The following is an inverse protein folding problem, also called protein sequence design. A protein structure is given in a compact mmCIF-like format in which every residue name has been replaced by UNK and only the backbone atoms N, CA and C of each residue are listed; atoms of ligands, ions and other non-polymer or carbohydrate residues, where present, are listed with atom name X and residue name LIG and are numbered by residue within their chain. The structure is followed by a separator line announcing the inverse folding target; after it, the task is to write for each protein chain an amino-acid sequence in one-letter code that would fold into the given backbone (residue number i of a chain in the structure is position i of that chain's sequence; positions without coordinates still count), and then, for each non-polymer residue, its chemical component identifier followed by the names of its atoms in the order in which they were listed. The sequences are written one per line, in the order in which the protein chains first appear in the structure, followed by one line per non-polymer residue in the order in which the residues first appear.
data_IF_077653040425
#
_entry.id   IF_077653040425
#
_cell.length_a   1.000
_cell.length_b   1.000
_cell.length_c   1.000
_cell.angle_alpha   90.00
_cell.angle_beta   90.00
_cell.angle_gamma   90.00
#
_symmetry.space_group_name_H-M   'P 1'
#
loop_
_entity.id
_entity.type
_entity.pdbx_description
1 polymer ?
#
# COMPACT_ATOMS: atom_id res chain seq x y z
N UNK A 1 11.71 8.40 0.37
CA UNK A 1 11.89 7.39 -0.43
C UNK A 1 12.00 7.76 -2.20
N UNK A 2 11.24 8.86 -2.48
CA UNK A 2 12.06 9.39 -3.67
C UNK A 2 13.27 9.79 -4.26
N UNK A 3 13.79 9.80 -3.32
CA UNK A 3 15.33 10.92 -3.48
C UNK A 3 16.26 9.15 -3.72
N UNK A 4 16.55 7.93 -3.41
CA UNK A 4 17.27 7.31 -3.21
C UNK A 4 17.27 5.96 -5.13
N UNK A 5 16.34 6.22 -6.05
CA UNK A 5 16.55 6.29 -7.46
C UNK A 5 17.41 7.03 -8.26
N UNK A 6 16.46 8.36 -7.93
CA UNK A 6 17.34 9.76 -8.28
C UNK A 6 19.12 9.75 -7.97
N UNK A 7 19.46 9.18 -6.88
CA UNK A 7 20.30 9.18 -6.22
C UNK A 7 21.57 7.52 -6.88
N UNK A 8 20.99 7.27 -7.20
CA UNK A 8 21.48 5.65 -7.66
C UNK A 8 21.48 5.92 -9.40
N UNK A 9 20.58 6.15 -10.30
CA UNK A 9 20.75 6.84 -11.01
C UNK A 9 22.07 8.26 -11.50
N UNK A 10 21.55 9.17 -10.63
CA UNK A 10 23.10 9.83 -11.08
C UNK A 10 24.32 9.52 -10.93
N UNK A 11 24.29 8.59 -9.53
CA UNK A 11 25.88 7.86 -9.38
C UNK A 11 26.45 6.46 -11.02
N UNK A 12 25.03 6.30 -11.31
CA UNK A 12 25.44 5.42 -12.92
C UNK A 12 25.70 5.90 -13.59
N UNK A 13 25.15 7.49 -14.17
CA UNK A 13 25.47 8.44 -15.15
C UNK A 13 26.75 8.77 -14.92
N UNK A 14 27.41 9.09 -13.62
CA UNK A 14 28.88 9.95 -13.47
C UNK A 14 29.44 8.48 -13.75
N UNK A 15 29.71 7.27 -13.37
CA UNK A 15 30.24 6.12 -14.11
C UNK A 15 30.20 5.75 -15.07
N UNK A 16 29.30 6.11 -16.11
CA UNK A 16 28.99 6.02 -17.31
C UNK A 16 30.11 7.06 -17.74
N UNK A 17 30.13 8.54 -17.54
CA UNK A 17 30.62 9.58 -17.76
C UNK A 17 32.00 9.32 -17.34
N UNK A 18 32.64 8.54 -16.64
CA UNK A 18 34.13 8.49 -16.53
C UNK A 18 34.64 7.26 -17.57
N UNK A 19 33.61 6.59 -18.17
CA UNK A 19 34.16 5.34 -18.99
C UNK A 19 34.40 6.05 -20.39
N UNK A 20 32.91 6.88 -20.78
CA UNK A 20 33.16 7.65 -22.35
C UNK A 20 34.52 8.54 -21.90
N UNK A 21 34.90 9.14 -20.93
CA UNK A 21 36.09 9.92 -20.91
C UNK A 21 37.34 8.61 -21.33
N UNK A 22 37.21 8.05 -21.03
CA UNK A 22 38.18 6.60 -21.26
C UNK A 22 38.09 6.32 -22.79
N UNK A 23 37.54 6.91 -23.50
CA UNK A 23 37.22 6.50 -24.93
C UNK A 23 36.29 4.83 -24.90
N UNK A 24 35.46 4.41 -24.27
CA UNK A 24 34.99 3.16 -24.15
C UNK A 24 33.56 3.83 -25.30
N UNK A 25 33.17 2.62 -26.05
CA UNK A 25 32.33 3.26 -27.06
C UNK A 25 30.72 2.92 -26.00
N UNK A 26 29.76 3.83 -26.26
CA UNK A 26 28.37 3.80 -25.39
C UNK A 26 27.79 2.01 -25.34
N UNK A 27 27.48 1.84 -26.43
CA UNK A 27 27.07 0.68 -26.37
C UNK A 27 27.84 -0.79 -25.81
N UNK A 28 28.95 -0.47 -25.69
CA UNK A 28 29.35 -1.71 -24.81
C UNK A 28 28.98 -1.01 -23.27
N UNK A 29 29.20 0.10 -22.69
CA UNK A 29 28.81 0.48 -21.33
C UNK A 29 27.77 0.44 -21.03
N UNK A 30 26.42 0.06 -22.03
CA UNK A 30 25.26 -0.25 -21.86
C UNK A 30 24.88 -1.85 -22.04
N UNK A 31 25.43 -2.07 -22.78
CA UNK A 31 25.74 -3.93 -22.64
C UNK A 31 26.31 -4.65 -21.36
N UNK A 32 27.27 -3.62 -20.51
CA UNK A 32 27.98 -4.01 -19.10
C UNK A 32 26.88 -3.42 -18.26
N UNK A 33 26.16 -2.59 -17.98
CA UNK A 33 25.22 -2.35 -17.21
C UNK A 33 23.98 -3.14 -17.36
N UNK A 34 23.80 -3.79 -18.08
CA UNK A 34 22.78 -5.40 -18.55
C UNK A 34 23.16 -6.04 -17.79
N UNK A 35 24.46 -6.62 -18.17
CA UNK A 35 24.96 -7.85 -17.33
C UNK A 35 25.07 -7.73 -15.84
N UNK A 36 25.54 -6.49 -15.44
CA UNK A 36 25.70 -6.32 -14.05
C UNK A 36 24.28 -6.16 -13.11
N UNK A 37 23.30 -5.42 -13.92
CA UNK A 37 22.02 -5.76 -13.37
C UNK A 37 21.76 -7.31 -13.47
N UNK A 38 21.41 -7.88 -14.39
CA UNK A 38 21.19 -9.28 -14.42
C UNK A 38 21.82 -10.21 -13.00
N UNK A 39 23.04 -10.21 -12.66
CA UNK A 39 23.92 -10.58 -11.59
C UNK A 39 23.37 -10.03 -10.49
N UNK A 40 22.96 -8.50 -10.17
CA UNK A 40 22.83 -7.82 -9.17
C UNK A 40 21.18 -8.54 -8.62
N UNK A 41 20.60 -8.78 -9.58
CA UNK A 41 18.90 -10.06 -9.24
C UNK A 41 19.79 -11.15 -9.29
N UNK A 42 20.41 -11.95 -9.71
CA UNK A 42 20.79 -13.21 -9.51
C UNK A 42 21.35 -12.96 -7.69
N UNK A 43 22.03 -12.22 -7.58
CA UNK A 43 22.62 -11.70 -6.27
C UNK A 43 21.36 -11.55 -5.26
N UNK A 44 20.54 -11.21 -5.39
CA UNK A 44 19.28 -10.39 -4.13
C UNK A 44 18.48 -11.78 -4.56
N UNK A 45 18.06 -12.77 -5.40
CA UNK A 45 17.42 -13.78 -5.03
C UNK A 45 18.22 -14.66 -4.18
N UNK A 46 19.54 -14.89 -4.76
CA UNK A 46 20.74 -15.80 -3.52
C UNK A 46 19.96 -15.25 -2.26
N UNK A 47 20.23 -14.27 -1.78
CA UNK A 47 20.46 -13.21 -0.24
C UNK A 47 18.86 -13.24 0.20
N UNK A 48 17.78 -13.03 -0.83
CA UNK A 48 16.61 -13.26 -0.37
C UNK A 48 15.84 -14.04 0.54
N UNK A 49 15.07 -13.61 2.10
CA UNK A 49 14.93 -14.75 2.78
C UNK A 49 13.28 -14.44 2.24
N UNK A 50 12.40 -15.73 2.46
CA UNK A 50 11.28 -15.94 1.74
C UNK A 50 10.81 -16.05 2.74
N UNK A 51 9.23 -15.45 3.58
CA UNK A 51 8.60 -16.11 4.51
C UNK A 51 7.09 -16.23 4.23
N UNK A 52 6.58 -17.20 4.84
CA UNK A 52 5.14 -17.26 4.68
C UNK A 52 3.99 -16.29 5.22
N UNK A 53 2.91 -16.02 4.35
CA UNK A 53 2.23 -14.57 4.20
C UNK A 53 1.19 -14.75 5.69
N UNK A 54 1.44 -16.31 6.35
CA UNK A 54 0.40 -16.14 7.43
C UNK A 54 1.07 -15.42 8.76
N UNK A 55 2.01 -15.43 8.47
CA UNK A 55 3.42 -14.66 9.61
C UNK A 55 2.78 -12.89 9.70
N UNK A 56 2.15 -12.80 10.38
CA UNK A 56 1.15 -11.27 10.38
C UNK A 56 2.32 -10.42 10.91
N UNK A 57 3.30 -10.84 11.91
CA UNK A 57 4.07 -10.03 12.58
C UNK A 57 4.95 -9.29 11.74
N UNK A 58 5.58 -10.57 10.81
CA UNK A 58 6.89 -9.95 9.93
C UNK A 58 6.32 -9.01 9.37
N UNK A 59 4.77 -9.59 8.77
CA UNK A 59 4.19 -8.17 7.53
C UNK A 59 3.88 -7.06 8.32
N UNK A 60 3.69 -6.58 9.50
CA UNK A 60 3.67 -5.37 10.15
C UNK A 60 5.11 -5.38 10.51
N UNK A 61 6.22 -5.52 10.81
CA UNK A 61 7.73 -4.93 10.62
C UNK A 61 7.99 -4.61 9.28
N UNK A 62 7.72 -5.36 8.26
CA UNK A 62 8.14 -4.96 6.97
C UNK A 62 7.15 -3.29 6.59
N UNK A 63 5.52 -3.57 7.00
CA UNK A 63 5.10 -1.95 6.58
C UNK A 63 5.61 -1.25 7.59
N UNK A 64 5.77 -1.60 8.90
CA UNK A 64 6.37 -0.72 10.03
C UNK A 64 7.79 0.02 9.59
N UNK A 65 8.72 -1.10 8.57
CA UNK A 65 10.01 -0.30 8.15
C UNK A 65 9.42 0.68 6.89
N UNK A 66 8.47 0.46 6.30
CA UNK A 66 8.15 1.42 5.26
C UNK A 66 7.91 2.64 5.63
N UNK A 67 6.91 2.88 6.88
CA UNK A 67 6.30 3.94 7.08
C UNK A 67 7.31 4.82 7.82
N UNK A 68 8.58 4.12 8.28
CA UNK A 68 9.46 4.70 9.58
C UNK A 68 10.05 5.64 9.13
N UNK A 69 10.03 6.04 7.96
CA UNK A 69 10.65 7.37 7.35
C UNK A 69 9.74 8.86 7.02
N UNK A 70 8.83 8.44 7.55
CA UNK A 70 7.48 9.68 7.29
C UNK A 70 7.09 10.17 9.06
N UNK A 71 6.18 10.82 8.68
CA UNK A 71 5.55 11.95 9.84
C UNK A 71 5.26 11.59 11.12
N UNK A 72 3.98 10.08 10.67
CA UNK A 72 3.95 9.02 11.44
C UNK A 72 4.27 8.26 12.44
N UNK A 73 5.52 8.90 12.84
CA UNK A 73 6.37 8.20 13.85
C UNK A 73 5.65 7.69 15.01
N UNK A 74 4.99 8.45 15.55
CA UNK A 74 4.28 8.25 17.12
C UNK A 74 2.88 6.47 16.91
N UNK A 75 2.57 6.50 15.74
CA UNK A 75 1.44 5.44 15.74
C UNK A 75 2.00 4.56 14.21
N UNK A 76 3.32 4.39 14.15
CA UNK A 76 3.95 3.78 12.98
C UNK A 76 3.00 2.31 13.76
N UNK A 77 3.45 1.79 14.27
CA UNK A 77 2.42 0.30 14.74
C UNK A 77 0.92 0.28 14.52
N UNK A 78 0.34 0.92 15.01
CA UNK A 78 -1.16 1.12 14.73
C UNK A 78 -1.94 1.24 13.02
N UNK A 79 -1.10 1.78 12.87
CA UNK A 79 -0.96 2.41 11.04
C UNK A 79 -0.08 1.35 10.50
N UNK A 80 0.45 0.35 10.20
CA UNK A 80 1.18 -0.71 10.21
C UNK A 80 -0.20 -2.05 10.57
N UNK A 81 -0.34 -1.92 11.47
CA UNK A 81 -1.15 -2.87 11.87
C UNK A 81 -2.44 -3.08 10.90
N UNK A 82 -3.24 -1.67 10.61
CA UNK A 82 -4.89 -1.54 9.85
C UNK A 82 -4.05 -1.60 8.02
N UNK A 83 -2.91 -1.27 7.95
CA UNK A 83 -2.90 -1.47 6.71
C UNK A 83 -2.65 -3.16 6.33
N UNK A 84 -1.98 -3.63 7.06
CA UNK A 84 -1.84 -5.53 7.02
C UNK A 84 -3.06 -5.72 7.27
N UNK A 85 -4.21 -5.41 8.24
CA UNK A 85 -5.19 -6.08 8.73
C UNK A 85 -6.73 -5.78 7.10
N UNK A 86 -6.47 -4.60 6.65
CA UNK A 86 -6.76 -4.30 5.38
C UNK A 86 -6.37 -5.04 4.23
N UNK A 87 -5.28 -5.41 3.94
CA UNK A 87 -4.59 -6.24 2.76
C UNK A 87 -5.44 -7.46 3.19
N UNK A 88 -5.14 -7.61 3.95
CA UNK A 88 -5.58 -9.20 4.47
C UNK A 88 -6.70 -9.97 4.21
N UNK A 89 -7.59 -8.84 4.41
CA UNK A 89 -8.83 -8.64 4.17
C UNK A 89 -9.71 -8.89 2.56
N UNK A 90 -8.85 -8.38 1.74
CA UNK A 90 -9.07 -7.98 0.29
C UNK A 90 -8.26 -9.34 -0.59
N UNK A 91 -6.68 -9.67 0.11
CA UNK A 91 -5.82 -10.64 -0.30
C UNK A 91 -6.74 -11.58 -1.06
N UNK A 92 -6.57 -12.43 -1.79
CA UNK A 92 -6.43 -13.38 -2.66
C UNK A 92 -5.22 -14.25 -2.38
N UNK A 93 -5.81 -15.30 -1.62
CA UNK A 93 -4.48 -16.21 -1.32
C UNK A 93 -4.06 -17.08 -2.13
N UNK A 94 -4.58 -17.64 -3.25
CA UNK A 94 -4.79 -18.55 -4.30
C UNK A 94 -4.14 -17.30 -5.73
N UNK A 95 -4.89 -16.45 -5.53
CA UNK A 95 -3.60 -15.46 -6.79
C UNK A 95 -2.40 -14.83 -6.17
N UNK A 96 -2.24 -14.56 -5.37
CA UNK A 96 -1.48 -13.84 -4.65
C UNK A 96 -1.77 -12.41 -4.84
N UNK A 97 -2.43 -11.66 -5.13
CA UNK A 97 -2.98 -10.25 -5.86
C UNK A 97 -4.01 -9.78 -5.02
N UNK A 98 -4.01 -8.52 -4.79
CA UNK A 98 -4.34 -7.69 -3.94
C UNK A 98 -4.73 -6.78 -4.48
N UNK A 99 -6.58 -6.81 -5.13
CA UNK A 99 -7.13 -5.43 -5.69
C UNK A 99 -7.25 -4.45 -4.80
N UNK A 100 -6.59 -3.28 -4.85
CA UNK A 100 -6.48 -2.16 -4.13
C UNK A 100 -7.41 -1.11 -4.35
N UNK A 101 -8.75 -1.51 -5.34
CA UNK A 101 -9.59 -0.74 -5.30
C UNK A 101 -10.69 -1.05 -4.53
N UNK A 102 -10.66 -2.39 -3.64
CA UNK A 102 -11.44 -2.48 -2.72
C UNK A 102 -11.12 -2.28 -1.30
N UNK A 103 -10.01 -1.18 -1.23
CA UNK A 103 -9.15 -0.68 0.01
C UNK A 103 -9.68 0.61 -0.20
N UNK A 104 -10.88 1.08 0.38
CA UNK A 104 -10.64 3.16 0.12
C UNK A 104 -10.44 3.66 1.66
N UNK A 105 -9.93 4.49 1.29
CA UNK A 105 -8.96 5.10 2.43
C UNK A 105 -9.90 6.91 2.57
N UNK A 106 -10.77 7.01 3.40
CA UNK A 106 -11.36 7.65 3.86
C UNK A 106 -10.59 8.73 4.69
N UNK A 107 -10.69 10.25 4.58
CA UNK A 107 -9.79 11.19 5.56
C UNK A 107 -11.25 12.14 5.76
N UNK A 108 -11.10 11.86 6.88
CA UNK A 108 -11.70 13.33 7.96
C UNK A 108 -11.27 14.46 8.30
N UNK A 109 -12.12 15.63 8.40
CA UNK A 109 -10.92 16.52 9.07
C UNK A 109 -11.55 16.97 10.55
N UNK A 110 -10.56 17.15 11.50
CA UNK A 110 -10.58 17.08 12.75
C UNK A 110 -10.65 15.43 13.67
N UNK A 111 -10.12 15.56 14.90
CA UNK A 111 -9.72 14.18 15.67
C UNK A 111 -8.16 14.50 15.18
N UNK A 112 -7.60 13.34 16.05
CA UNK A 112 -6.32 13.26 15.59
C UNK A 112 -5.76 11.84 14.80
N UNK A 113 -4.43 11.95 14.85
CA UNK A 113 -3.59 10.57 13.47
C UNK A 113 -4.33 9.00 14.41
N UNK A 114 -3.93 9.41 16.16
CA UNK A 114 -4.42 8.47 16.64
C UNK A 114 -5.53 7.60 16.75
N UNK A 115 -6.73 8.10 15.85
CA UNK A 115 -7.99 7.97 16.35
C UNK A 115 -8.78 7.59 15.39
N UNK A 116 -7.49 6.89 14.16
CA UNK A 116 -7.67 6.10 12.98
C UNK A 116 -7.92 4.59 13.04
N UNK A 117 -8.96 4.20 12.54
CA UNK A 117 -9.45 3.14 12.75
C UNK A 117 -9.37 2.31 11.18
N UNK A 118 -9.81 0.96 11.32
CA UNK A 118 -10.06 -0.05 9.93
C UNK A 118 -11.48 -0.07 10.52
N UNK A 119 -12.44 0.39 9.48
CA UNK A 119 -13.66 -0.16 9.36
C UNK A 119 -14.19 -1.23 8.09
N UNK A 120 -14.18 -2.83 9.19
CA UNK A 120 -14.29 -3.61 8.41
C UNK A 120 -15.99 -3.18 7.38
N UNK A 121 -15.78 -2.60 6.35
CA UNK A 121 -17.21 -2.56 5.50
C UNK A 121 -16.84 -1.44 4.53
N UNK A 122 -18.17 -0.78 4.41
CA UNK A 122 -18.24 0.32 3.81
C UNK A 122 -18.69 2.18 4.05
N UNK A 123 -17.87 2.71 4.16
CA UNK A 123 -17.96 4.41 4.65
C UNK A 123 -18.74 4.94 3.34
N UNK A 124 -19.76 5.30 3.35
CA UNK A 124 -20.16 6.45 2.45
C UNK A 124 -20.80 7.54 3.03
N UNK A 125 -19.97 8.81 2.45
CA UNK A 125 -20.47 10.21 2.95
C UNK A 125 -21.32 10.36 2.59
N UNK A 126 -22.26 10.36 3.09
CA UNK A 126 -23.86 10.86 2.34
C UNK A 126 -24.60 11.38 3.69
N UNK A 127 -25.13 12.37 3.68
CA UNK A 127 -26.17 12.81 4.59
C UNK A 127 -27.55 11.98 4.31
N UNK A 128 -28.29 12.44 5.43
CA UNK A 128 -29.63 11.35 5.64
C UNK A 128 -30.20 12.34 4.75
N UNK A 129 -31.25 11.77 3.79
CA UNK A 129 -32.29 12.38 2.70
C UNK A 129 -33.26 12.95 3.83
N UNK A 130 -33.84 12.30 4.64
CA UNK A 130 -35.40 12.54 5.62
C UNK A 130 -34.30 12.53 7.21
N UNK A 131 -34.83 13.98 7.82
CA UNK A 131 -34.81 13.95 8.95
C UNK A 131 -35.26 13.09 10.04
N UNK A 132 -36.70 12.13 9.44
CA UNK A 132 -36.92 11.30 10.25
C UNK A 132 -36.81 9.68 10.44
N UNK A 133 -35.76 9.76 9.00
CA UNK A 133 -35.18 8.23 9.19
C UNK A 133 -33.96 8.38 10.65
N UNK A 134 -34.17 6.99 11.09
CA UNK A 134 -33.49 6.33 12.08
C UNK A 134 -32.04 6.54 12.06
N UNK A 135 -31.44 7.43 13.50
CA UNK A 135 -29.81 8.00 12.69
C UNK A 135 -29.14 6.43 13.42
N UNK A 136 -29.28 4.90 13.96
CA UNK A 136 -28.89 3.86 14.35
C UNK A 136 -29.84 3.11 13.86
N UNK A 137 -29.66 1.64 12.86
CA UNK A 137 -30.15 1.01 12.73
C UNK A 137 -29.44 -0.13 13.04
N UNK A 138 -29.94 -1.62 13.52
CA UNK A 138 -29.40 -2.76 13.78
C UNK A 138 -29.71 -3.65 12.95
N UNK A 139 -29.16 -4.63 12.24
CA UNK A 139 -29.65 -5.64 11.63
C UNK A 139 -30.25 -4.92 10.44
N UNK A 140 -30.15 -4.28 9.07
CA UNK A 140 -30.69 -3.70 8.15
C UNK A 140 -30.39 -4.31 6.39
N UNK A 141 -31.40 -4.47 6.09
CA UNK A 141 -31.01 -4.99 4.15
C UNK A 141 -30.46 -3.63 3.91
N UNK A 142 -29.66 -3.83 3.24
CA UNK A 142 -28.73 -2.58 2.26
C UNK A 142 -29.31 -2.90 0.72
N UNK A 143 -30.02 -2.13 0.16
CA UNK A 143 -30.12 -2.31 -1.42
C UNK A 143 -29.86 -1.00 -1.98
N UNK A 144 -28.83 -2.14 -2.90
CA UNK A 144 -28.08 -0.51 -4.08
C UNK A 144 -28.56 -0.77 -4.96
N UNK A 145 -29.46 0.69 -5.50
CA UNK A 145 -29.93 0.92 -6.97
C UNK A 145 -29.56 2.37 -7.18
N UNK A 146 -28.28 2.25 -8.36
CA UNK A 146 -27.54 2.88 -8.71
C UNK A 146 -26.58 3.59 -7.55
N UNK A 147 -26.48 5.04 -8.45
CA UNK A 147 -26.12 5.89 -6.99
C UNK A 147 -26.90 5.75 -5.41
N UNK A 148 -28.01 5.42 -5.46
CA UNK A 148 -28.86 5.54 -4.14
C UNK A 148 -28.65 4.01 -3.31
N UNK A 149 -28.36 4.26 -2.45
CA UNK A 149 -28.51 2.98 -1.26
C UNK A 149 -29.64 3.57 -0.32
N UNK A 150 -30.47 2.16 -0.31
CA UNK A 150 -31.56 2.19 0.49
C UNK A 150 -31.06 1.10 1.62
N UNK A 151 -31.82 1.48 3.06
CA UNK A 151 -31.72 0.87 4.09
C UNK A 151 -32.46 1.00 4.57
N UNK A 152 -33.27 -0.50 4.57
CA UNK A 152 -34.62 -1.20 5.01
C UNK A 152 -34.19 -1.76 6.29
N UNK A 153 -35.25 -1.58 7.38
CA UNK A 153 -35.41 -2.87 8.46
C UNK A 153 -36.39 -4.23 7.93
N UNK A 154 -36.04 -5.14 8.08
CA UNK A 154 -36.80 -6.15 7.82
C UNK A 154 -37.61 -6.31 9.25
N UNK A 155 -38.65 -5.55 9.24
CA UNK A 155 -40.10 -5.78 10.20
C UNK A 155 -40.18 -7.14 9.35
N UNK A 156 -39.85 -9.02 9.75
CA UNK A 156 -40.74 -10.20 9.70
C UNK A 156 -42.49 -9.88 10.43
#
# INVERSE_FOLDING_TARGET
TFHLFLVLAGALLEEAERLLDRGIHPIKIADGFDLACKKALQTLDSIADKFPVANRERLVETAQTSLGSKIVNRCIRQFAEIAVDAVLSVADLDTCDVNFELIKVEGKVGGHLEDTVLVKGIIIDKTMSHPQMPKELKDVKVSCQGDYTFFSSIQA
#
